data_IF_842691185824
#
_entry.id   IF_842691185824
#
_cell.length_a   1.000
_cell.length_b   1.000
_cell.length_c   1.000
_cell.angle_alpha   90.00
_cell.angle_beta   90.00
_cell.angle_gamma   90.00
#
_symmetry.space_group_name_H-M   'P 1'
#
loop_
_entity.id
_entity.type
_entity.pdbx_description
1 polymer ?
#
# COMPACT_ATOMS: atom_id res chain seq x y z
N UNK A 1 27.02 19.47 45.51
CA UNK A 1 26.77 18.16 43.99
C UNK A 1 27.26 18.81 42.98
N UNK A 2 28.33 17.98 42.66
CA UNK A 2 28.75 17.59 41.06
C UNK A 2 27.99 17.52 40.11
N UNK A 3 27.14 17.97 39.40
CA UNK A 3 26.08 17.30 38.68
C UNK A 3 27.01 16.94 36.64
N UNK A 4 27.46 15.76 36.68
CA UNK A 4 28.49 15.18 35.64
C UNK A 4 26.90 15.52 34.79
N UNK A 5 26.94 16.29 33.92
CA UNK A 5 25.91 16.20 32.66
C UNK A 5 26.19 15.13 31.63
N UNK A 6 25.63 14.16 31.79
CA UNK A 6 25.34 12.83 30.62
C UNK A 6 24.60 13.72 29.28
N UNK A 7 25.83 13.47 28.42
CA UNK A 7 25.12 13.54 26.52
C UNK A 7 24.93 12.22 25.96
N UNK A 8 23.62 12.64 25.73
CA UNK A 8 22.60 11.16 24.93
C UNK A 8 22.23 11.44 23.52
N UNK A 9 23.24 11.20 22.50
CA UNK A 9 22.23 10.86 21.14
C UNK A 9 21.64 10.19 21.05
N UNK A 10 20.26 11.08 20.90
CA UNK A 10 18.74 10.60 20.62
C UNK A 10 18.38 10.12 18.91
N UNK A 11 18.15 9.36 18.44
CA UNK A 11 17.45 8.94 16.97
C UNK A 11 16.08 8.39 16.73
N UNK A 12 15.33 8.57 16.09
CA UNK A 12 13.97 8.13 15.91
C UNK A 12 13.56 7.06 15.17
N UNK A 13 13.11 6.42 15.50
CA UNK A 13 13.06 4.84 14.74
C UNK A 13 12.40 5.22 13.32
N UNK A 14 13.44 4.75 12.31
CA UNK A 14 13.35 4.93 10.68
C UNK A 14 13.89 6.41 10.52
N UNK A 15 14.89 7.15 11.42
CA UNK A 15 15.83 8.01 10.76
C UNK A 15 16.99 7.98 10.50
N UNK A 16 17.90 8.47 9.89
CA UNK A 16 19.42 8.25 9.58
C UNK A 16 20.20 8.90 10.59
N UNK A 17 21.38 8.38 10.94
CA UNK A 17 22.51 8.86 12.43
C UNK A 17 22.50 10.60 12.10
N UNK A 18 22.98 10.99 10.79
CA UNK A 18 22.72 12.30 10.70
C UNK A 18 21.71 13.10 10.96
N UNK A 19 20.57 12.50 11.33
CA UNK A 19 19.00 13.16 11.76
C UNK A 19 19.17 12.85 14.02
N UNK A 20 20.67 12.12 13.91
CA UNK A 20 20.47 12.75 15.47
C UNK A 20 20.42 13.49 16.35
N UNK A 21 20.09 13.63 17.67
CA UNK A 21 19.88 15.29 18.51
C UNK A 21 20.45 14.16 19.94
N UNK A 22 20.84 15.45 20.31
CA UNK A 22 22.23 15.14 21.53
C UNK A 22 21.00 15.73 22.55
N UNK A 23 20.66 15.17 23.95
CA UNK A 23 20.20 15.77 25.02
C UNK A 23 20.82 15.47 26.38
N UNK A 24 21.36 16.17 27.13
CA UNK A 24 21.92 16.78 27.93
C UNK A 24 21.19 16.58 29.28
N UNK A 25 21.13 15.22 30.21
CA UNK A 25 20.76 14.62 31.32
C UNK A 25 21.69 14.74 32.36
N UNK A 26 21.52 14.87 34.05
CA UNK A 26 22.02 13.82 34.92
C UNK A 26 22.07 12.76 35.27
N UNK A 27 22.76 12.29 35.33
CA UNK A 27 23.17 10.90 35.51
C UNK A 27 22.61 10.63 36.49
N UNK A 28 22.07 11.49 37.46
CA UNK A 28 20.99 10.71 38.79
C UNK A 28 19.52 10.63 38.47
N UNK A 29 19.44 11.47 37.47
CA UNK A 29 17.67 11.03 37.04
C UNK A 29 17.11 10.03 36.76
N UNK A 30 16.47 9.46 35.90
CA UNK A 30 15.46 8.44 35.93
C UNK A 30 14.84 8.23 34.24
N UNK A 31 14.76 7.47 33.77
CA UNK A 31 14.52 6.97 32.30
C UNK A 31 13.01 8.03 32.36
N UNK A 32 12.54 7.89 33.18
CA UNK A 32 11.32 9.22 32.83
C UNK A 32 11.73 10.21 32.99
N UNK A 33 12.73 10.98 33.30
CA UNK A 33 13.18 12.11 33.18
C UNK A 33 13.31 12.18 32.07
N UNK A 34 14.18 11.50 31.35
CA UNK A 34 15.01 10.87 29.60
C UNK A 34 13.56 11.07 28.81
N UNK A 35 12.72 10.34 28.78
CA UNK A 35 11.32 10.41 28.22
C UNK A 35 10.74 12.23 28.01
N UNK A 36 10.51 12.58 28.92
CA UNK A 36 10.22 14.37 29.42
C UNK A 36 11.12 14.77 27.94
N UNK A 37 12.58 15.17 28.69
CA UNK A 37 13.82 16.02 27.88
C UNK A 37 13.52 15.57 26.62
N UNK A 38 13.38 14.33 26.12
CA UNK A 38 13.65 13.54 24.31
C UNK A 38 12.49 14.46 23.97
N UNK A 39 11.03 14.60 24.65
CA UNK A 39 9.53 14.91 24.27
C UNK A 39 10.02 16.20 23.79
N UNK A 40 10.47 17.57 24.68
CA UNK A 40 10.93 18.86 24.57
C UNK A 40 11.60 19.36 23.58
N UNK A 41 12.90 18.14 23.15
CA UNK A 41 13.99 18.74 22.46
C UNK A 41 12.98 18.34 21.11
N UNK A 42 13.02 17.64 20.83
CA UNK A 42 12.48 16.84 19.13
C UNK A 42 10.73 17.58 19.31
N UNK A 43 10.06 18.57 19.88
CA UNK A 43 8.68 19.48 19.88
C UNK A 43 9.05 20.04 18.49
N UNK A 44 8.31 20.31 17.57
CA UNK A 44 6.35 20.18 17.83
C UNK A 44 6.69 18.47 17.63
N UNK A 45 7.61 17.40 17.33
CA UNK A 45 7.26 16.35 16.56
C UNK A 45 6.46 15.27 17.18
N UNK A 46 6.72 15.34 18.88
CA UNK A 46 6.61 14.50 19.35
C UNK A 46 5.18 14.56 20.61
N UNK A 47 4.66 16.02 19.88
CA UNK A 47 3.70 16.50 20.47
C UNK A 47 2.25 15.95 20.83
N UNK A 48 2.33 15.07 19.84
CA UNK A 48 1.29 13.76 19.72
C UNK A 48 0.64 12.89 20.53
N UNK A 49 2.33 12.87 21.16
CA UNK A 49 2.13 11.03 22.04
C UNK A 49 3.13 11.85 23.43
N UNK A 50 2.31 11.21 24.28
CA UNK A 50 2.68 11.21 25.51
C UNK A 50 3.70 10.64 26.04
N UNK A 51 4.69 11.65 26.82
CA UNK A 51 6.16 11.46 27.11
C UNK A 51 6.63 9.83 27.42
N UNK A 52 5.50 9.28 28.31
CA UNK A 52 5.51 8.66 29.01
C UNK A 52 5.21 7.24 27.93
N UNK A 53 4.48 7.20 26.87
CA UNK A 53 4.72 6.28 25.52
C UNK A 53 5.49 6.21 24.84
N UNK A 54 6.50 7.02 24.48
CA UNK A 54 7.64 6.58 24.25
C UNK A 54 8.81 5.09 24.05
N UNK A 55 8.73 4.29 23.29
CA UNK A 55 9.67 3.28 23.94
C UNK A 55 11.15 3.81 23.57
N UNK A 56 12.03 3.87 24.26
CA UNK A 56 13.22 3.69 24.24
C UNK A 56 14.32 2.48 24.23
N UNK A 57 15.14 2.40 23.34
CA UNK A 57 16.16 1.64 22.95
C UNK A 57 18.09 2.12 23.35
N UNK A 58 18.40 1.28 24.19
CA UNK A 58 19.90 1.48 24.05
C UNK A 58 20.13 0.57 22.82
N UNK A 59 20.95 1.44 21.78
CA UNK A 59 21.35 0.38 20.66
C UNK A 59 23.03 0.93 20.64
N UNK A 60 23.81 -0.12 19.77
CA UNK A 60 25.02 0.28 18.72
C UNK A 60 25.00 0.70 17.28
N UNK A 61 25.11 1.31 17.08
CA UNK A 61 25.48 1.94 15.84
C UNK A 61 26.48 1.74 15.05
N UNK A 62 27.48 0.62 14.36
CA UNK A 62 28.32 1.26 13.44
C UNK A 62 28.45 1.91 12.65
N UNK A 63 29.57 2.75 12.22
CA UNK A 63 30.04 3.93 11.22
C UNK A 63 29.35 3.75 9.48
N UNK A 64 29.63 2.14 9.18
CA UNK A 64 29.17 1.58 8.17
C UNK A 64 27.57 1.62 8.02
N UNK A 65 26.77 1.68 8.93
CA UNK A 65 25.20 2.39 9.08
C UNK A 65 25.24 3.41 8.74
N UNK A 66 25.73 4.44 8.91
CA UNK A 66 25.65 5.93 9.29
C UNK A 66 24.51 6.62 8.10
N UNK A 67 24.60 5.83 6.89
CA UNK A 67 23.87 6.59 5.63
C UNK A 67 22.25 6.16 5.20
N UNK A 68 21.94 4.79 6.33
CA UNK A 68 21.07 3.55 6.09
C UNK A 68 20.20 4.17 7.30
N UNK A 69 18.69 4.41 6.97
CA UNK A 69 17.64 4.34 8.12
C UNK A 69 17.69 2.82 8.97
N UNK A 70 17.76 3.42 9.91
CA UNK A 70 18.08 2.46 11.56
C UNK A 70 16.53 2.10 11.90
N UNK A 71 16.07 0.93 11.73
CA UNK A 71 14.75 0.78 13.02
C UNK A 71 15.37 -0.42 13.85
N UNK A 72 14.55 -0.26 14.44
CA UNK A 72 14.91 -0.81 15.92
C UNK A 72 14.53 -2.42 15.43
N UNK A 73 14.05 -3.31 14.29
CA UNK A 73 13.89 -4.36 14.26
C UNK A 73 14.79 -4.59 13.21
N UNK A 74 15.87 -3.83 12.67
CA UNK A 74 16.69 -4.26 12.12
C UNK A 74 18.12 -4.43 12.58
N UNK A 75 18.49 -4.14 13.85
CA UNK A 75 19.74 -3.75 14.95
C UNK A 75 19.45 -5.06 16.10
N UNK A 76 20.52 -6.18 15.73
CA UNK A 76 20.67 -7.03 16.65
C UNK A 76 21.21 -6.95 18.15
N UNK A 77 21.69 -5.81 18.37
CA UNK A 77 21.99 -5.68 19.77
C UNK A 77 21.17 -4.29 20.22
N UNK A 78 20.32 -4.55 20.70
CA UNK A 78 19.16 -3.40 21.26
C UNK A 78 19.30 -3.61 22.84
N UNK A 79 18.75 -3.10 23.49
CA UNK A 79 18.21 -3.16 25.61
C UNK A 79 17.33 -2.13 25.20
N UNK A 80 16.24 -2.37 25.52
CA UNK A 80 14.96 -1.86 26.65
C UNK A 80 14.95 -1.01 27.39
N UNK A 81 15.05 0.08 27.56
CA UNK A 81 15.24 1.22 28.34
C UNK A 81 13.61 1.13 29.17
N UNK A 82 12.84 -0.62 29.59
CA UNK A 82 11.79 -0.50 30.25
C UNK A 82 11.02 0.18 31.57
N UNK A 83 12.03 0.09 32.62
CA UNK A 83 12.00 0.02 33.95
C UNK A 83 12.39 1.56 33.82
N UNK A 84 10.75 2.88 34.29
CA UNK A 84 10.94 4.18 34.40
C UNK A 84 11.66 4.92 35.09
N UNK A 85 11.80 4.29 36.59
CA UNK A 85 12.63 4.76 37.84
C UNK A 85 14.02 4.50 37.68
N UNK A 86 14.57 3.01 36.91
CA UNK A 86 16.20 2.96 36.23
C UNK A 86 16.55 4.63 36.62
N UNK A 87 17.45 4.71 37.21
CA UNK A 87 18.88 5.82 36.97
C UNK A 87 19.49 5.59 35.72
N UNK A 88 19.80 6.51 35.64
CA UNK A 88 20.61 6.70 33.94
C UNK A 88 22.46 6.42 34.41
N UNK A 89 22.73 6.85 35.84
CA UNK A 89 24.11 6.32 36.39
C UNK A 89 24.29 4.88 36.39
N UNK A 90 22.83 3.91 36.56
CA UNK A 90 23.06 2.50 36.54
C UNK A 90 23.35 1.76 35.14
N UNK A 91 22.59 2.80 33.96
CA UNK A 91 22.19 2.44 32.57
C UNK A 91 23.61 3.11 31.54
N UNK A 92 24.35 3.97 32.21
CA UNK A 92 25.75 4.54 31.60
C UNK A 92 26.47 4.94 32.74
N UNK A 93 27.23 3.75 33.62
CA UNK A 93 28.41 4.11 34.29
C UNK A 93 29.49 4.47 33.92
N UNK A 94 29.74 4.46 32.67
CA UNK A 94 30.79 5.32 31.85
C UNK A 94 30.05 6.03 30.98
N UNK A 95 30.87 7.06 30.36
CA UNK A 95 30.20 7.91 29.29
C UNK A 95 30.39 7.05 28.06
N UNK A 96 28.83 7.13 27.56
CA UNK A 96 28.41 6.38 26.44
C UNK A 96 29.54 6.72 24.91
N UNK A 97 29.92 5.67 24.02
CA UNK A 97 30.64 5.98 23.24
C UNK A 97 30.14 6.68 22.17
N UNK A 98 30.87 7.21 21.29
CA UNK A 98 29.98 8.14 19.95
C UNK A 98 28.87 7.39 19.14
N UNK A 99 29.63 5.43 19.47
CA UNK A 99 28.61 4.55 18.62
C UNK A 99 27.21 4.47 19.30
N UNK A 100 27.23 4.97 20.68
CA UNK A 100 26.38 4.32 21.08
C UNK A 100 24.78 5.77 20.90
N UNK A 101 23.99 4.99 20.54
CA UNK A 101 22.75 5.62 20.21
C UNK A 101 21.29 5.63 21.30
N UNK A 102 20.50 6.13 21.65
CA UNK A 102 19.05 6.43 22.36
C UNK A 102 18.08 5.68 20.82
N UNK A 103 17.25 4.82 20.60
CA UNK A 103 16.53 4.84 19.81
C UNK A 103 14.95 5.14 20.46
N UNK A 104 14.03 5.93 19.73
CA UNK A 104 13.06 6.67 20.48
C UNK A 104 12.20 5.88 19.22
N UNK A 105 11.18 5.11 19.73
CA UNK A 105 9.82 4.31 18.89
C UNK A 105 9.02 4.98 19.59
N UNK A 106 7.91 5.39 18.44
CA UNK A 106 6.35 5.87 18.68
C UNK A 106 5.36 4.20 19.43
N UNK A 107 4.73 4.71 20.13
CA UNK A 107 3.98 3.52 20.24
C UNK A 107 3.14 3.30 18.81
N UNK A 108 3.14 1.72 18.79
CA UNK A 108 2.13 1.76 17.26
C UNK A 108 0.57 1.94 17.43
N UNK A 109 0.25 2.75 16.55
CA UNK A 109 -1.07 3.73 16.39
C UNK A 109 -2.19 2.55 16.91
N UNK A 110 -2.33 2.19 18.00
CA UNK A 110 -3.11 1.61 18.07
C UNK A 110 -4.33 2.61 17.42
N UNK A 111 -5.58 2.23 16.82
CA UNK A 111 -6.21 2.74 15.85
C UNK A 111 -7.21 3.71 16.64
N UNK A 112 -6.61 4.86 17.38
CA UNK A 112 -7.80 6.36 17.60
C UNK A 112 -8.24 6.50 16.31
N UNK A 113 -9.93 6.87 16.23
CA UNK A 113 -10.44 6.89 14.71
C UNK A 113 -9.36 8.36 14.30
N UNK A 114 -9.19 7.84 13.11
CA UNK A 114 -8.55 8.89 12.12
C UNK A 114 -9.51 10.42 12.29
N UNK A 115 -8.32 11.25 12.64
CA UNK A 115 -8.93 12.71 12.49
C UNK A 115 -9.54 12.90 11.49
N UNK A 116 -11.16 13.24 11.93
CA UNK A 116 -11.95 14.05 10.57
C UNK A 116 -11.43 15.58 10.38
N UNK A 117 -10.96 15.74 9.43
CA UNK A 117 -11.02 16.63 8.67
C UNK A 117 -12.03 17.82 9.23
N UNK A 118 -11.84 18.46 9.86
CA UNK A 118 -12.86 19.20 10.51
C UNK A 118 -14.06 19.62 9.76
N UNK A 119 -14.99 18.37 10.36
CA UNK A 119 -16.48 18.98 9.82
C UNK A 119 -17.13 19.69 10.51
N UNK A 120 -17.32 20.94 10.27
CA UNK A 120 -18.37 21.77 10.50
C UNK A 120 -19.90 21.31 10.49
N UNK A 121 -20.13 21.52 12.51
CA UNK A 121 -21.42 20.69 12.44
C UNK A 121 -22.27 21.23 11.83
N UNK A 122 -23.17 20.76 10.85
CA UNK A 122 -24.64 21.20 10.28
C UNK A 122 -25.91 20.60 11.12
N UNK A 123 -26.57 21.36 11.53
CA UNK A 123 -27.46 20.48 12.13
C UNK A 123 -29.13 20.20 11.06
N UNK A 124 -29.28 18.92 10.96
CA UNK A 124 -30.10 17.86 10.13
C UNK A 124 -30.51 16.93 10.75
N UNK A 125 -30.83 16.18 11.76
CA UNK A 125 -31.40 15.22 11.32
C UNK A 125 -31.54 14.28 10.12
N UNK A 126 -31.28 12.65 10.20
CA UNK A 126 -31.82 11.60 9.82
C UNK A 126 -31.26 10.73 10.58
N UNK A 127 -32.31 10.46 11.79
CA UNK A 127 -32.02 9.14 11.87
C UNK A 127 -32.72 8.00 11.43
N UNK A 128 -32.36 7.18 10.90
CA UNK A 128 -32.96 6.03 9.94
C UNK A 128 -31.53 4.62 10.29
N UNK A 129 -31.81 4.76 11.87
CA UNK A 129 -30.78 3.13 12.18
C UNK A 129 -31.11 1.43 11.65
N UNK A 130 -32.43 1.71 10.61
CA UNK A 130 -32.57 0.33 10.44
C UNK A 130 -31.78 -0.63 8.97
N UNK A 131 -30.80 0.26 8.67
CA UNK A 131 -30.30 0.14 7.19
C UNK A 131 -29.11 -1.41 7.38
N UNK A 132 -28.05 -1.00 8.03
CA UNK A 132 -26.68 -1.24 8.04
C UNK A 132 -26.38 -2.67 7.94
N UNK A 133 -27.72 -3.88 8.37
CA UNK A 133 -27.62 -5.02 8.58
C UNK A 133 -27.79 -5.96 7.31
N UNK A 134 -29.05 -5.33 6.84
CA UNK A 134 -29.29 -5.65 5.46
C UNK A 134 -28.20 -5.23 4.23
N UNK A 135 -27.94 -4.35 4.35
CA UNK A 135 -26.47 -4.16 2.75
C UNK A 135 -25.56 -5.15 2.92
N UNK A 136 -25.07 -5.41 4.02
CA UNK A 136 -23.71 -6.43 4.12
C UNK A 136 -24.36 -7.92 4.14
N UNK A 137 -26.11 -8.10 3.58
CA UNK A 137 -26.50 -8.74 3.70
C UNK A 137 -26.40 -9.28 2.14
N UNK A 138 -26.85 -8.27 1.70
CA UNK A 138 -27.36 -7.66 -0.18
C UNK A 138 -25.99 -8.40 -0.34
N UNK A 139 -24.88 -7.42 0.05
CA UNK A 139 -23.11 -7.22 -1.06
C UNK A 139 -22.84 -8.94 -0.45
N UNK A 140 -23.03 -10.16 0.65
CA UNK A 140 -22.55 -11.06 0.77
C UNK A 140 -23.59 -12.49 -0.45
N UNK A 141 -24.83 -12.11 -0.62
CA UNK A 141 -26.23 -12.48 -1.43
C UNK A 141 -26.07 -12.52 -2.91
N UNK A 142 -25.00 -11.53 -3.00
CA UNK A 142 -24.64 -10.90 -4.55
C UNK A 142 -23.04 -11.73 -4.86
N UNK A 143 -22.39 -11.90 -3.78
CA UNK A 143 -21.06 -12.18 -4.00
C UNK A 143 -21.48 -13.79 -3.81
N UNK A 144 -21.85 -14.50 -2.88
CA UNK A 144 -22.19 -15.98 -2.99
C UNK A 144 -23.08 -16.48 -4.49
N UNK A 145 -23.68 -15.69 -4.91
CA UNK A 145 -24.24 -15.51 -6.41
C UNK A 145 -23.60 -15.76 -7.45
N UNK A 146 -22.59 -14.79 -7.49
CA UNK A 146 -21.59 -14.52 -8.39
C UNK A 146 -20.62 -15.50 -8.45
N UNK A 147 -20.37 -16.00 -7.21
CA UNK A 147 -19.01 -17.05 -7.29
C UNK A 147 -19.64 -18.47 -6.77
N UNK A 148 -21.12 -18.38 -7.05
CA UNK A 148 -21.47 -19.68 -6.83
C UNK A 148 -20.92 -21.04 -8.05
N UNK A 149 -20.93 -22.18 -7.37
CA UNK A 149 -20.19 -23.28 -8.20
C UNK A 149 -20.72 -23.15 -9.18
N UNK A 150 -20.36 -23.21 -10.68
CA UNK A 150 -20.80 -23.36 -12.40
C UNK A 150 -21.01 -22.21 -12.87
N UNK A 151 -21.23 -20.91 -11.91
CA UNK A 151 -21.37 -19.44 -12.18
C UNK A 151 -20.48 -19.43 -13.22
N UNK A 152 -20.52 -18.81 -14.25
CA UNK A 152 -19.97 -17.86 -15.47
C UNK A 152 -18.22 -17.54 -14.80
N UNK A 153 -18.47 -16.74 -14.02
CA UNK A 153 -17.22 -16.02 -13.03
C UNK A 153 -16.02 -17.29 -12.07
N UNK A 154 -17.34 -18.48 -11.33
CA UNK A 154 -16.35 -19.45 -10.78
C UNK A 154 -15.45 -20.41 -11.83
N UNK A 155 -16.83 -20.29 -12.93
CA UNK A 155 -15.49 -21.55 -13.96
C UNK A 155 -14.54 -20.82 -14.24
N UNK A 156 -14.37 -19.60 -14.96
CA UNK A 156 -13.56 -18.63 -15.42
C UNK A 156 -12.42 -18.55 -14.71
N UNK A 157 -12.42 -18.21 -12.92
CA UNK A 157 -11.61 -17.51 -12.67
C UNK A 157 -11.09 -19.17 -11.58
N UNK A 158 -11.84 -20.05 -11.96
CA UNK A 158 -11.43 -21.67 -11.30
C UNK A 158 -10.11 -21.76 -12.28
N UNK A 159 -10.61 -22.11 -13.69
CA UNK A 159 -9.59 -22.46 -14.68
C UNK A 159 -7.97 -21.20 -14.92
N UNK A 160 -8.72 -20.18 -14.46
CA UNK A 160 -7.70 -19.00 -14.48
C UNK A 160 -6.60 -19.46 -13.48
N UNK A 161 -6.95 -19.58 -12.32
CA UNK A 161 -5.82 -19.49 -10.65
C UNK A 161 -5.69 -20.50 -11.26
N UNK A 162 -5.96 -21.99 -11.30
CA UNK A 162 -5.26 -23.39 -11.28
C UNK A 162 -4.93 -23.59 -12.73
N UNK A 163 -4.26 -22.18 -13.52
CA UNK A 163 -3.13 -22.07 -14.75
C UNK A 163 -3.86 -22.87 -16.28
N UNK A 164 -5.13 -23.37 -15.85
CA UNK A 164 -5.75 -23.82 -16.93
C UNK A 164 -5.42 -22.87 -18.31
N UNK A 165 -5.11 -21.45 -18.09
CA UNK A 165 -5.10 -20.47 -19.31
C UNK A 165 -4.09 -20.03 -19.53
N UNK A 166 -3.82 -19.65 -20.75
CA UNK A 166 -2.44 -19.20 -21.17
C UNK A 166 -2.50 -17.84 -20.79
N UNK A 167 -1.37 -17.61 -20.10
CA UNK A 167 -1.09 -15.71 -19.82
C UNK A 167 -0.73 -15.22 -21.07
N UNK A 168 -1.02 -14.01 -21.07
CA UNK A 168 -0.44 -13.21 -22.66
C UNK A 168 0.77 -12.61 -22.38
N UNK A 169 1.47 -13.95 -21.27
CA UNK A 169 3.53 -13.22 -21.46
C UNK A 169 4.32 -14.58 -22.54
N UNK A 170 4.43 -13.71 -22.92
CA UNK A 170 4.70 -14.31 -24.71
C UNK A 170 6.59 -13.78 -24.52
N UNK A 171 7.05 -14.84 -25.40
CA UNK A 171 8.04 -14.49 -26.03
C UNK A 171 7.87 -14.27 -27.76
N UNK A 172 7.04 -13.89 -27.91
CA UNK A 172 6.41 -13.46 -29.16
C UNK A 172 5.09 -12.74 -29.56
N UNK A 173 4.24 -12.33 -30.32
CA UNK A 173 3.40 -11.31 -30.68
C UNK A 173 2.14 -12.17 -30.04
N UNK A 174 0.83 -11.07 -29.05
CA UNK A 174 -0.38 -11.60 -29.06
C UNK A 174 -0.96 -10.99 -29.27
N UNK A 175 -2.36 -11.99 -29.81
CA UNK A 175 -2.92 -11.69 -30.52
C UNK A 175 -4.46 -11.03 -29.11
N UNK A 176 -5.16 -9.76 -29.78
CA UNK A 176 -6.00 -9.06 -28.99
C UNK A 176 -5.55 -7.70 -27.97
N UNK A 177 -4.28 -7.69 -28.16
CA UNK A 177 -3.36 -5.94 -27.37
C UNK A 177 -3.74 -5.21 -28.00
N UNK A 178 -3.70 -3.94 -27.44
CA UNK A 178 -3.78 -2.37 -28.34
C UNK A 178 -2.33 -2.64 -28.88
N UNK A 179 -2.60 -2.01 -30.26
CA UNK A 179 -1.25 -2.12 -30.78
C UNK A 179 -0.39 -0.95 -30.66
N UNK A 180 0.74 -1.10 -30.77
CA UNK A 180 2.07 -0.01 -30.60
C UNK A 180 2.05 0.58 -32.16
N UNK A 181 1.43 1.46 -32.15
CA UNK A 181 1.30 2.17 -33.70
C UNK A 181 2.72 2.36 -34.19
N UNK A 182 3.14 1.43 -35.14
CA UNK A 182 4.34 1.75 -35.77
C UNK A 182 4.47 3.49 -35.98
N UNK A 183 5.48 3.96 -35.93
CA UNK A 183 5.65 5.39 -36.89
C UNK A 183 5.81 4.90 -38.04
N UNK A 184 4.87 5.36 -39.15
CA UNK A 184 5.01 5.35 -40.56
C UNK A 184 4.09 4.07 -40.46
N UNK A 185 3.03 4.30 -41.73
CA UNK A 185 1.80 3.40 -42.69
C UNK A 185 1.38 2.42 -41.84
N UNK A 186 0.39 2.21 -41.99
CA UNK A 186 -0.68 1.28 -41.60
C UNK A 186 -0.66 0.61 -42.71
N UNK A 187 -0.67 -1.02 -42.85
CA UNK A 187 -1.15 -2.02 -43.17
C UNK A 187 -1.38 -3.94 -42.36
N UNK A 188 -2.37 -4.31 -42.37
CA UNK A 188 -2.59 -5.43 -42.24
C UNK A 188 -2.84 -5.77 -40.36
N UNK A 189 -3.23 -6.87 -40.38
CA UNK A 189 -4.28 -7.29 -39.34
C UNK A 189 -4.14 -8.06 -37.82
N UNK A 190 -4.72 -7.44 -37.36
CA UNK A 190 -4.76 -8.23 -35.92
C UNK A 190 -3.60 -8.62 -34.69
N UNK A 191 -2.92 -9.04 -34.90
CA UNK A 191 -1.42 -9.70 -34.29
C UNK A 191 -0.28 -8.97 -34.40
N UNK A 192 0.27 -8.30 -33.57
CA UNK A 192 1.33 -7.71 -32.91
C UNK A 192 2.27 -7.62 -31.49
N UNK A 193 3.79 -7.62 -31.60
CA UNK A 193 4.31 -8.09 -30.32
C UNK A 193 3.98 -7.38 -29.21
N UNK A 194 3.13 -6.82 -28.20
CA UNK A 194 3.43 -6.17 -27.28
C UNK A 194 4.82 -6.25 -26.63
N UNK A 195 5.26 -5.20 -26.19
CA UNK A 195 6.74 -4.92 -25.28
C UNK A 195 6.02 -5.07 -24.04
N UNK A 196 4.77 -4.67 -23.54
CA UNK A 196 4.01 -4.51 -22.62
C UNK A 196 3.63 -5.84 -21.67
N UNK A 197 4.24 -7.23 -22.26
CA UNK A 197 3.83 -8.63 -21.66
C UNK A 197 5.19 -9.44 -22.17
N UNK A 198 6.00 -8.75 -22.63
CA UNK A 198 7.56 -9.74 -22.69
C UNK A 198 8.21 -9.78 -22.19
N UNK A 199 8.55 -10.84 -21.84
CA UNK A 199 9.49 -11.14 -20.31
C UNK A 199 9.16 -10.30 -19.05
N UNK A 200 7.94 -10.58 -18.89
CA UNK A 200 7.53 -9.89 -17.01
C UNK A 200 8.01 -11.03 -16.06
N UNK A 201 8.59 -10.13 -15.45
CA UNK A 201 8.99 -10.76 -13.99
C UNK A 201 7.96 -11.65 -13.36
N UNK A 202 8.92 -13.11 -12.66
CA UNK A 202 7.66 -14.02 -11.95
C UNK A 202 8.45 -13.44 -10.68
N UNK A 203 7.32 -13.74 -9.78
CA UNK A 203 7.93 -13.50 -8.26
C UNK A 203 8.22 -14.41 -7.99
N UNK A 204 9.89 -13.97 -7.11
CA UNK A 204 10.42 -15.24 -6.69
C UNK A 204 10.21 -16.42 -5.68
N UNK A 205 10.64 -17.49 -5.94
CA UNK A 205 10.10 -18.98 -5.05
C UNK A 205 10.09 -18.67 -4.00
N UNK A 206 11.43 -18.18 -3.49
CA UNK A 206 11.56 -18.20 -2.10
C UNK A 206 11.57 -16.44 -1.60
N UNK A 207 11.79 -16.20 -0.10
CA UNK A 207 11.68 -15.02 0.15
C UNK A 207 13.14 -14.63 0.24
N UNK A 208 13.74 -13.51 -0.63
CA UNK A 208 14.94 -13.18 -0.41
C UNK A 208 15.88 -13.29 -2.01
N UNK A 209 15.01 -14.02 -2.49
CA UNK A 209 15.86 -14.26 -3.83
C UNK A 209 16.02 -13.13 -4.92
N UNK A 210 17.32 -12.26 -4.93
CA UNK A 210 16.95 -11.47 -6.24
C UNK A 210 16.23 -11.62 -7.28
N UNK A 211 15.45 -10.14 -7.59
CA UNK A 211 14.63 -10.21 -8.92
C UNK A 211 15.63 -9.33 -9.75
N UNK A 212 16.03 -9.93 -10.85
CA UNK A 212 16.79 -9.49 -11.89
C UNK A 212 17.28 -8.52 -12.35
N UNK A 213 18.16 -7.25 -12.58
CA UNK A 213 18.59 -6.17 -12.11
C UNK A 213 17.96 -5.86 -13.58
N UNK A 214 17.84 -6.43 -14.73
CA UNK A 214 16.99 -5.98 -15.63
C UNK A 214 15.55 -5.02 -16.01
N UNK A 215 14.90 -5.30 -14.37
CA UNK A 215 13.66 -5.22 -14.28
C UNK A 215 13.88 -3.59 -13.59
N UNK A 216 13.39 -2.45 -14.05
CA UNK A 216 13.35 -0.94 -13.32
C UNK A 216 12.17 -1.16 -12.04
N UNK A 217 11.34 -1.69 -12.31
CA UNK A 217 10.39 -2.05 -11.06
C UNK A 217 11.21 -2.10 -9.70
N UNK A 218 12.09 -2.79 -9.32
CA UNK A 218 12.99 -2.17 -8.57
C UNK A 218 13.66 -1.30 -7.77
N UNK A 219 14.23 -0.54 -8.66
CA UNK A 219 14.15 0.64 -8.43
C UNK A 219 13.09 1.32 -7.54
N UNK A 220 11.81 1.26 -8.49
CA UNK A 220 10.96 1.97 -7.86
C UNK A 220 10.37 1.10 -6.89
N UNK A 221 10.47 0.00 -6.56
CA UNK A 221 10.30 -0.94 -4.87
C UNK A 221 10.89 -0.43 -3.90
N UNK A 222 12.48 -0.16 -4.20
CA UNK A 222 13.23 0.21 -3.64
C UNK A 222 13.29 1.67 -2.63
N UNK A 223 12.77 2.61 -3.95
CA UNK A 223 12.45 4.27 -3.69
C UNK A 223 11.14 4.55 -2.58
N UNK A 224 10.49 3.38 -3.16
CA UNK A 224 9.10 3.43 -2.38
C UNK A 224 8.97 3.02 -0.92
N UNK A 225 10.05 2.08 -0.25
CA UNK A 225 10.70 1.52 0.78
C UNK A 225 11.31 2.10 1.73
N UNK A 226 11.61 3.24 0.66
CA UNK A 226 12.71 4.53 1.91
C UNK A 226 11.74 5.60 1.51
N UNK A 227 10.51 5.94 1.55
CA UNK A 227 9.76 7.05 1.35
C UNK A 227 9.07 7.25 2.51
N UNK A 228 8.68 9.06 3.20
CA UNK A 228 7.73 8.75 3.60
C UNK A 228 6.45 9.05 3.62
N UNK A 229 6.61 9.49 2.06
CA UNK A 229 4.71 9.50 1.46
C UNK A 229 4.68 7.79 0.69
N UNK A 230 3.24 8.04 0.42
CA UNK A 230 2.94 6.37 0.29
C UNK A 230 2.84 6.58 -1.29
N UNK A 231 2.91 7.53 -1.52
CA UNK A 231 2.58 7.85 -3.11
C UNK A 231 3.66 7.94 -4.05
N UNK A 232 4.34 7.46 -4.89
CA UNK A 232 5.47 7.38 -5.84
C UNK A 232 4.94 8.01 -7.52
N UNK A 233 4.42 9.09 -7.99
CA UNK A 233 4.10 9.90 -8.78
C UNK A 233 5.83 9.28 -10.30
N UNK A 234 4.86 8.58 -11.25
CA UNK A 234 5.99 8.49 -12.21
C UNK A 234 5.71 9.14 -13.26
N UNK A 235 6.81 10.16 -13.82
CA UNK A 235 6.45 10.70 -14.92
C UNK A 235 7.46 10.48 -16.44
N UNK A 236 6.84 10.81 -17.51
CA UNK A 236 7.61 10.62 -18.73
C UNK A 236 6.84 11.05 -19.87
N UNK A 237 7.58 10.98 -20.73
CA UNK A 237 6.77 11.02 -22.42
C UNK A 237 5.95 9.88 -22.75
N UNK A 238 5.08 9.94 -23.97
CA UNK A 238 4.06 8.93 -24.16
C UNK A 238 5.37 7.59 -24.84
N UNK A 239 5.04 6.58 -24.52
CA UNK A 239 6.31 5.72 -25.07
C UNK A 239 7.55 5.28 -24.10
N UNK A 240 7.47 6.07 -22.99
CA UNK A 240 8.68 6.06 -22.21
C UNK A 240 8.68 4.47 -20.82
N UNK A 241 7.87 3.84 -21.42
CA UNK A 241 7.23 2.20 -20.86
C UNK A 241 6.67 2.80 -19.34
N UNK A 242 6.07 3.83 -18.93
CA UNK A 242 5.60 4.02 -17.45
C UNK A 242 4.72 2.45 -17.46
N UNK A 243 3.78 2.78 -18.13
CA UNK A 243 2.52 1.51 -17.99
C UNK A 243 3.42 0.25 -18.01
N UNK A 244 4.46 0.05 -18.74
CA UNK A 244 5.52 -1.30 -18.44
C UNK A 244 5.97 -1.77 -17.27
N UNK A 245 6.52 -0.55 -16.47
CA UNK A 245 6.99 -0.21 -15.29
C UNK A 245 6.38 -0.82 -14.08
N UNK A 246 5.06 -0.29 -13.86
CA UNK A 246 4.08 -0.43 -13.06
C UNK A 246 3.60 -2.07 -13.24
N UNK A 247 2.93 -2.17 -14.97
CA UNK A 247 3.06 -4.06 -14.47
C UNK A 247 3.87 -5.17 -14.10
N UNK A 248 5.34 -4.53 -14.41
CA UNK A 248 6.68 -5.19 -13.84
C UNK A 248 6.29 -5.44 -12.21
N UNK A 249 6.06 -3.91 -11.64
CA UNK A 249 5.82 -4.26 -9.80
C UNK A 249 5.11 -4.82 -9.48
N UNK A 250 3.47 -4.74 -9.85
CA UNK A 250 2.38 -5.43 -9.56
C UNK A 250 2.87 -7.55 -10.13
N UNK A 251 3.59 -7.54 -10.69
CA UNK A 251 3.94 -8.71 -10.92
C UNK A 251 4.81 -9.02 -10.02
N UNK A 252 5.61 -8.23 -9.29
CA UNK A 252 6.63 -8.58 -7.89
C UNK A 252 5.77 -9.01 -6.86
N UNK A 253 4.85 -8.20 -6.78
CA UNK A 253 4.02 -7.51 -5.83
C UNK A 253 2.53 -7.30 -5.41
N UNK A 254 1.98 -8.15 -4.56
CA UNK A 254 0.54 -7.92 -4.56
C UNK A 254 0.21 -6.45 -4.88
N UNK A 255 -0.94 -6.42 -5.54
CA UNK A 255 -1.53 -4.70 -5.60
C UNK A 255 -2.79 -4.75 -6.64
N UNK A 256 -3.38 -3.63 -6.76
CA UNK A 256 -4.19 -3.22 -7.04
C UNK A 256 -3.78 -2.26 -8.59
N UNK A 257 -4.37 -2.53 -10.01
CA UNK A 257 -4.10 -1.74 -11.24
C UNK A 257 -5.62 -0.96 -11.96
N UNK A 258 -5.44 0.12 -11.34
CA UNK A 258 -6.73 1.44 -11.72
C UNK A 258 -5.86 2.16 -12.77
N UNK A 259 -7.15 1.56 -14.14
CA UNK A 259 -6.68 2.78 -15.32
C UNK A 259 -7.82 3.11 -15.77
N UNK A 260 -7.44 4.97 -15.33
CA UNK A 260 -8.47 5.70 -15.64
C UNK A 260 -8.59 6.67 -17.35
N UNK A 261 -7.88 5.91 -17.57
CA UNK A 261 -7.98 6.02 -19.29
C UNK A 261 -9.29 5.28 -19.91
N UNK A 262 -9.90 6.00 -20.44
CA UNK A 262 -10.99 4.99 -21.48
C UNK A 262 -10.44 3.94 -22.82
N UNK A 263 -8.95 4.42 -22.78
CA UNK A 263 -8.50 3.93 -24.31
C UNK A 263 -7.48 3.09 -24.02
N UNK A 264 -7.03 2.64 -22.65
CA UNK A 264 -5.85 2.00 -22.40
C UNK A 264 -6.18 0.40 -21.21
N UNK A 265 -5.41 -0.15 -21.13
CA UNK A 265 -5.05 -1.64 -20.80
C UNK A 265 -6.04 -1.27 -18.97
N UNK A 266 -6.64 -2.38 -18.91
CA UNK A 266 -7.30 -2.19 -17.42
C UNK A 266 -9.25 -2.82 -18.02
N UNK A 267 -9.75 -3.08 -16.65
CA UNK A 267 -10.94 -3.39 -16.73
C UNK A 267 -11.86 -1.70 -16.62
N UNK A 268 -12.83 -2.20 -17.20
CA UNK A 268 -13.72 -0.91 -17.43
C UNK A 268 -14.60 -0.18 -16.34
N UNK A 269 -14.38 -1.18 -15.32
CA UNK A 269 -15.34 -0.47 -13.72
C UNK A 269 -14.97 0.50 -13.53
N UNK A 270 -13.47 1.18 -13.68
CA UNK A 270 -13.20 2.72 -13.16
C UNK A 270 -13.85 3.89 -14.36
N UNK A 271 -13.55 3.29 -16.09
CA UNK A 271 -14.44 4.03 -16.82
C UNK A 271 -16.12 4.23 -16.11
N UNK A 272 -16.51 3.15 -16.42
CA UNK A 272 -17.89 3.19 -15.97
C UNK A 272 -18.44 3.86 -14.54
N UNK A 273 -17.49 3.92 -13.42
CA UNK A 273 -17.33 5.00 -12.30
C UNK A 273 -17.34 6.32 -12.68
N UNK A 274 -16.49 6.49 -13.63
CA UNK A 274 -16.36 8.00 -14.24
C UNK A 274 -17.85 8.68 -14.95
N UNK A 275 -17.89 7.63 -15.51
CA UNK A 275 -19.83 7.67 -16.33
C UNK A 275 -21.04 7.67 -15.23
N UNK A 276 -21.04 7.28 -13.94
CA UNK A 276 -21.91 7.56 -12.80
C UNK A 276 -21.52 8.30 -12.50
N UNK A 277 -20.29 8.91 -11.98
CA UNK A 277 -20.00 10.12 -11.34
C UNK A 277 -20.77 11.32 -11.91
N UNK A 278 -20.03 11.31 -13.47
CA UNK A 278 -20.65 12.42 -14.32
C UNK A 278 -22.21 12.84 -14.60
N UNK A 279 -23.30 11.67 -14.85
CA UNK A 279 -24.79 11.78 -14.77
C UNK A 279 -24.85 11.96 -13.53
N UNK A 280 -24.27 11.66 -12.04
CA UNK A 280 -24.99 12.04 -11.30
C UNK A 280 -24.49 13.24 -10.48
N UNK A 281 -23.73 13.91 -10.95
CA UNK A 281 -23.03 15.45 -10.82
C UNK A 281 -24.25 16.75 -11.41
N UNK A 282 -24.29 16.15 -12.33
CA UNK A 282 -25.37 16.90 -13.21
C UNK A 282 -27.05 16.78 -12.20
N UNK A 283 -27.08 15.70 -11.46
CA UNK A 283 -28.41 15.57 -11.11
C UNK A 283 -28.71 17.12 -9.47
N UNK A 284 -27.58 17.66 -9.20
CA UNK A 284 -28.10 18.94 -8.57
C UNK A 284 -28.07 18.49 -6.90
N UNK A 285 -27.16 17.26 -6.92
CA UNK A 285 -27.02 16.94 -5.05
C UNK A 285 -26.45 17.89 -4.53
N UNK A 286 -25.81 18.88 -4.77
CA UNK A 286 -24.61 19.85 -3.54
C UNK A 286 -23.32 19.07 -4.17
N UNK A 287 -22.43 19.47 -3.32
CA UNK A 287 -20.73 19.17 -3.36
C UNK A 287 -20.57 18.14 -2.56
N UNK A 288 -21.42 17.85 -0.93
CA UNK A 288 -21.00 17.09 -0.52
C UNK A 288 -21.69 16.07 -0.64
N UNK A 289 -22.93 16.12 -0.98
CA UNK A 289 -23.42 14.37 -1.33
C UNK A 289 -23.15 14.16 -2.37
N UNK A 290 -22.18 14.98 -3.58
CA UNK A 290 -21.24 14.20 -4.72
C UNK A 290 -20.29 13.52 -4.72
N UNK A 291 -19.74 14.37 -3.29
CA UNK A 291 -18.45 13.83 -2.75
C UNK A 291 -18.40 12.77 -2.13
N UNK A 292 -19.60 12.46 -1.66
CA UNK A 292 -20.25 11.55 -0.52
C UNK A 292 -20.47 10.06 -1.84
N UNK A 293 -21.30 10.58 -2.74
CA UNK A 293 -21.65 9.35 -3.88
C UNK A 293 -20.06 8.93 -4.17
N UNK A 294 -19.26 9.48 -4.83
CA UNK A 294 -18.13 9.72 -5.46
C UNK A 294 -17.54 8.73 -4.94
N UNK A 295 -16.78 8.83 -3.38
CA UNK A 295 -16.27 8.16 -2.51
C UNK A 295 -17.36 6.93 -2.06
N UNK A 296 -18.25 6.62 -2.11
CA UNK A 296 -19.05 5.11 -1.46
C UNK A 296 -18.73 4.45 -3.18
N UNK A 297 -19.06 4.98 -4.32
CA UNK A 297 -19.14 4.11 -5.33
C UNK A 297 -17.64 3.54 -5.35
N UNK A 298 -16.55 4.69 -5.53
CA UNK A 298 -14.82 4.08 -5.27
C UNK A 298 -14.74 2.93 -4.43
N UNK A 299 -15.11 3.27 -3.36
CA UNK A 299 -15.36 1.73 -2.09
C UNK A 299 -16.20 0.67 -2.49
N UNK A 300 -16.87 0.61 -3.52
CA UNK A 300 -17.99 -0.57 -4.38
C UNK A 300 -16.96 -0.93 -5.42
N UNK A 301 -16.09 -0.06 -5.71
CA UNK A 301 -15.32 -1.02 -7.04
C UNK A 301 -14.34 -1.29 -6.90
N UNK A 302 -13.86 -0.48 -5.58
CA UNK A 302 -12.74 -1.23 -4.49
C UNK A 302 -12.54 -2.97 -3.88
N UNK A 303 -13.88 -2.86 -2.99
CA UNK A 303 -14.79 -3.88 -2.31
C UNK A 303 -15.38 -5.36 -3.96
N UNK A 304 -15.35 -4.77 -5.09
CA UNK A 304 -15.27 -5.62 -6.20
C UNK A 304 -14.54 -6.64 -6.22
N UNK A 305 -13.01 -5.42 -6.46
CA UNK A 305 -12.00 -6.28 -6.62
C UNK A 305 -11.15 -7.30 -5.54
N UNK A 306 -11.53 -6.55 -4.47
CA UNK A 306 -11.33 -7.24 -3.23
C UNK A 306 -11.56 -8.66 -3.11
N UNK A 307 -13.24 -8.86 -3.15
CA UNK A 307 -14.19 -9.56 -3.66
C UNK A 307 -13.27 -10.89 -4.36
N UNK A 308 -13.48 -10.65 -5.66
CA UNK A 308 -12.34 -11.31 -6.88
C UNK A 308 -11.04 -11.70 -6.22
N UNK A 309 -10.55 -11.07 -5.28
CA UNK A 309 -8.87 -11.65 -5.11
C UNK A 309 -9.00 -12.80 -4.06
N UNK A 310 -9.78 -12.03 -2.94
CA UNK A 310 -10.30 -13.18 -2.16
C UNK A 310 -10.93 -14.75 -2.53
N UNK A 311 -11.65 -14.74 -3.34
CA UNK A 311 -11.84 -15.76 -4.21
C UNK A 311 -11.00 -16.97 -4.81
N UNK A 312 -10.19 -15.72 -5.65
CA UNK A 312 -9.08 -16.14 -6.30
C UNK A 312 -8.12 -17.11 -5.23
N UNK A 313 -7.60 -16.35 -3.89
CA UNK A 313 -6.83 -16.80 -2.88
C UNK A 313 -7.62 -17.65 -1.96
N UNK A 314 -8.73 -18.56 -2.25
CA UNK A 314 -9.61 -19.58 -2.18
C UNK A 314 -10.19 -20.87 -2.54
N UNK A 315 -9.51 -20.39 -4.06
CA UNK A 315 -9.11 -21.81 -4.65
C UNK A 315 -8.02 -22.86 -4.30
N UNK A 316 -8.71 -24.04 -4.31
CA UNK A 316 -7.82 -24.85 -3.79
C UNK A 316 -6.65 -25.05 -4.55
N UNK A 317 -5.48 -25.63 -4.12
CA UNK A 317 -3.78 -25.15 -4.63
C UNK A 317 -3.09 -23.95 -5.14
N UNK A 318 -4.21 -22.75 -5.10
CA UNK A 318 -3.96 -21.38 -5.45
C UNK A 318 -2.45 -21.58 -5.61
N UNK A 319 -1.56 -21.76 -4.21
CA UNK A 319 -0.55 -20.96 -3.99
C UNK A 319 0.48 -21.40 -4.84
N UNK A 320 -0.06 -22.62 -6.03
CA UNK A 320 1.02 -23.34 -6.96
C UNK A 320 1.36 -22.31 -7.93
N UNK A 321 -0.30 -22.25 -8.43
CA UNK A 321 -0.34 -21.34 -9.81
C UNK A 321 -0.83 -20.31 -9.62
N UNK A 322 -1.11 -19.64 -8.82
CA UNK A 322 -1.86 -17.91 -8.77
C UNK A 322 -0.64 -16.92 -8.37
N UNK A 323 0.20 -16.18 -8.57
CA UNK A 323 1.06 -15.48 -8.27
C UNK A 323 0.67 -13.91 -7.95
N UNK A 324 1.31 -13.05 -7.85
CA UNK A 324 1.61 -11.87 -8.17
C UNK A 324 0.96 -11.26 -9.75
N UNK A 325 1.83 -12.03 -10.13
CA UNK A 325 1.56 -11.64 -11.56
C UNK A 325 0.77 -12.30 -12.39
N UNK A 326 0.39 -13.01 -11.84
CA UNK A 326 -0.96 -13.71 -12.42
C UNK A 326 -2.17 -12.79 -12.41
N UNK A 327 -1.79 -12.40 -10.67
CA UNK A 327 -3.17 -11.10 -10.58
C UNK A 327 -3.39 -9.80 -11.21
N UNK A 328 -2.35 -9.33 -11.42
CA UNK A 328 -1.68 -7.98 -11.99
C UNK A 328 -2.08 -8.03 -13.66
N UNK A 329 -2.08 -9.85 -14.26
CA UNK A 329 -2.47 -9.62 -15.39
C UNK A 329 -3.77 -9.82 -16.43
N UNK A 330 -4.70 -10.46 -14.97
CA UNK A 330 -6.38 -10.44 -15.11
C UNK A 330 -6.53 -8.94 -14.81
N UNK A 331 -5.61 -8.07 -14.23
CA UNK A 331 -6.57 -7.03 -13.64
C UNK A 331 -5.95 -5.96 -15.07
N UNK A 332 -4.83 -6.12 -16.08
CA UNK A 332 -4.39 -5.27 -16.50
C UNK A 332 -4.66 -6.03 -18.22
N UNK A 333 -5.18 -6.79 -18.10
CA UNK A 333 -5.95 -7.09 -19.87
C UNK A 333 -7.41 -7.94 -19.74
N UNK A 334 -8.08 -7.64 -18.70
CA UNK A 334 -9.50 -8.26 -18.68
C UNK A 334 -10.52 -8.62 -20.25
N UNK A 335 -10.00 -7.50 -21.07
CA UNK A 335 -10.43 -7.61 -21.91
C UNK A 335 -9.62 -8.72 -23.14
N UNK A 336 -8.70 -9.33 -22.81
CA UNK A 336 -8.76 -10.81 -23.23
C UNK A 336 -8.79 -11.91 -22.99
N UNK A 337 -9.75 -12.26 -21.80
CA UNK A 337 -10.29 -12.86 -20.71
C UNK A 337 -12.31 -12.49 -20.87
N UNK A 338 -12.52 -12.22 -19.55
CA UNK A 338 -13.41 -12.08 -18.44
C UNK A 338 -13.49 -10.78 -18.19
N UNK A 339 -13.70 -9.37 -18.23
CA UNK A 339 -13.87 -8.66 -17.06
C UNK A 339 -15.29 -8.83 -15.84
N UNK A 340 -14.97 -9.63 -15.29
CA UNK A 340 -14.94 -10.31 -13.52
C UNK A 340 -15.11 -8.85 -13.10
N UNK A 341 -14.28 -8.09 -13.51
CA UNK A 341 -14.40 -6.55 -12.12
C UNK A 341 -15.36 -6.00 -12.84
N UNK A 342 -15.66 -5.50 -13.79
CA UNK A 342 -16.66 -4.85 -14.25
C UNK A 342 -18.08 -5.18 -14.20
N UNK A 343 -18.02 -7.10 -14.35
CA UNK A 343 -19.37 -7.51 -14.00
C UNK A 343 -20.25 -7.48 -12.43
N UNK A 344 -18.84 -7.58 -11.44
CA UNK A 344 -19.13 -7.86 -10.07
C UNK A 344 -19.59 -6.16 -9.91
N UNK A 345 -18.68 -5.38 -10.12
CA UNK A 345 -19.12 -3.71 -9.44
C UNK A 345 -20.35 -3.11 -10.25
N UNK A 346 -20.71 -3.81 -11.48
CA UNK A 346 -21.83 -3.49 -11.88
C UNK A 346 -22.95 -3.93 -11.21
N UNK A 347 -23.15 -5.47 -10.79
CA UNK A 347 -23.93 -5.55 -9.51
C UNK A 347 -24.09 -5.03 -8.56
N UNK A 348 -22.69 -4.71 -8.08
CA UNK A 348 -22.91 -4.34 -6.61
C UNK A 348 -23.64 -2.55 -6.69
N UNK A 349 -23.03 -2.23 -7.76
CA UNK A 349 -23.44 -0.94 -8.18
C UNK A 349 -24.93 -0.75 -8.04
N UNK A 350 -25.71 -1.72 -8.98
CA UNK A 350 -27.12 -1.48 -9.38
C UNK A 350 -27.68 -1.34 -7.73
N UNK A 351 -27.61 -2.61 -7.23
CA UNK A 351 -27.80 -2.83 -5.75
C UNK A 351 -27.86 -1.70 -4.77
N UNK A 352 -26.49 -0.43 -4.72
CA UNK A 352 -26.61 0.41 -4.46
C UNK A 352 -27.69 1.41 -4.60
N UNK A 353 -28.15 1.58 -5.78
CA UNK A 353 -28.68 2.62 -6.36
C UNK A 353 -30.00 2.55 -6.14
N UNK A 354 -30.90 1.18 -6.10
CA UNK A 354 -32.29 0.50 -5.47
C UNK A 354 -32.21 0.83 -4.38
#
# INVERSE_FOLDING_TARGET
MTTNPLTLFCLVDGETTSQAFSVDIDQTKTVDHLKKLIKTEKAPRFDDVAADELTLWRVFIPDEKMDSFITVDALGDKTQLNNPRTRLSKLFPESPDDNTYILVQRPPSVHAPVPSRAVTPLPGSLSDTSRPSDLRADIKKIADRFFATGSPASVFLDAYVKGKKALPVTTTGVKGLPKVLRRGVVDSQDSGPSLLFLDLPNPPLNVGDPVPERFRSNVLLSKLEGMQAQDLPVFGVSGCGKTRSMIEMLCLQWGFYFNAAKSDLGSSDLSQLSDYIDKKTVEELGPEKNTAFARNMTLVLFLSRLLILKYCLQVPNCRQTFSSASWAILQVCPHMFEDVFMDLFKLLFKKLNE
#
